data_IF_967721199322
#
_entry.id   IF_967721199322
#
_cell.length_a   1.000
_cell.length_b   1.000
_cell.length_c   1.000
_cell.angle_alpha   90.00
_cell.angle_beta   90.00
_cell.angle_gamma   90.00
#
_symmetry.space_group_name_H-M   'P 1'
#
loop_
_entity.id
_entity.type
_entity.pdbx_description
1 polymer ?
#
# COMPACT_ATOMS: atom_id res chain seq x y z
N UNK A 1 -3.28 12.60 -17.46
CA UNK A 1 -2.53 12.25 -16.77
C UNK A 1 -1.53 10.88 -17.14
N UNK A 2 -0.82 10.90 -17.02
CA UNK A 2 0.08 9.65 -17.13
C UNK A 2 -0.01 8.33 -16.10
N UNK A 3 -0.94 7.59 -15.97
CA UNK A 3 -1.02 6.27 -15.33
C UNK A 3 0.09 5.58 -15.56
N UNK A 4 0.94 5.63 -13.87
CA UNK A 4 1.88 4.18 -13.61
C UNK A 4 1.58 3.42 -12.77
N UNK A 5 1.60 1.83 -14.02
CA UNK A 5 1.80 0.74 -12.83
C UNK A 5 2.91 0.58 -11.77
N UNK A 6 2.05 0.77 -10.58
CA UNK A 6 2.81 0.22 -9.43
C UNK A 6 3.20 -1.10 -8.90
N UNK A 7 4.06 -1.43 -9.12
CA UNK A 7 4.53 -3.02 -9.02
C UNK A 7 5.54 -3.01 -7.28
N UNK A 8 4.68 -4.17 -6.74
CA UNK A 8 5.19 -4.66 -5.60
C UNK A 8 5.82 -5.96 -5.70
N UNK A 9 7.15 -5.32 -5.04
CA UNK A 9 8.05 -6.88 -4.90
C UNK A 9 7.27 -7.96 -3.70
N UNK A 10 8.10 -8.94 -3.69
CA UNK A 10 7.12 -9.93 -2.57
C UNK A 10 7.86 -9.14 -1.45
N UNK A 11 9.24 -9.15 -1.29
CA UNK A 11 9.34 -8.68 0.08
C UNK A 11 8.07 -6.74 1.12
N UNK A 12 7.90 -6.23 -0.13
CA UNK A 12 7.17 -5.64 0.11
C UNK A 12 5.40 -5.92 0.38
N UNK A 13 5.06 -6.97 -0.26
CA UNK A 13 3.38 -8.34 0.31
C UNK A 13 4.20 -8.73 1.41
N UNK A 14 5.15 -9.67 1.56
CA UNK A 14 5.40 -9.85 3.29
C UNK A 14 5.00 -9.00 4.29
N UNK A 15 5.59 -7.87 4.02
CA UNK A 15 5.80 -6.49 4.96
C UNK A 15 4.31 -6.48 5.55
N UNK A 16 3.58 -6.00 4.01
CA UNK A 16 2.17 -5.67 4.57
C UNK A 16 1.29 -6.75 5.35
N UNK A 17 1.28 -7.68 5.02
CA UNK A 17 0.75 -9.09 5.67
C UNK A 17 1.65 -9.07 7.54
N UNK A 18 2.60 -8.98 7.66
CA UNK A 18 3.37 -8.83 8.82
C UNK A 18 2.31 -8.11 9.60
N UNK A 19 2.37 -6.45 9.15
CA UNK A 19 1.95 -5.56 9.96
C UNK A 19 0.58 -5.73 10.25
N UNK A 20 -0.27 -6.45 9.20
CA UNK A 20 -1.75 -6.41 9.18
C UNK A 20 -2.25 -7.71 10.23
N UNK A 21 -1.19 -8.88 9.92
CA UNK A 21 -1.17 -9.45 11.76
C UNK A 21 -0.90 -9.36 12.52
N UNK A 22 0.03 -8.19 12.72
CA UNK A 22 0.26 -7.39 14.05
C UNK A 22 -0.77 -7.19 14.34
N UNK A 23 -1.62 -5.93 13.23
CA UNK A 23 -2.38 -4.82 13.94
C UNK A 23 -3.75 -5.77 14.11
N UNK A 24 -4.12 -7.01 13.42
CA UNK A 24 -5.41 -7.77 13.89
C UNK A 24 -5.03 -8.33 15.23
N UNK A 25 -3.98 -8.96 15.83
CA UNK A 25 -3.49 -9.31 16.82
C UNK A 25 -4.00 -8.46 18.13
N UNK A 26 -3.33 -7.23 17.93
CA UNK A 26 -3.16 -6.25 18.88
C UNK A 26 -4.36 -4.78 18.89
N UNK A 27 -5.11 -4.94 17.79
CA UNK A 27 -6.02 -3.82 17.59
C UNK A 27 -7.25 -4.24 16.91
N UNK A 28 -7.22 -6.40 16.84
CA UNK A 28 -8.65 -6.26 16.10
C UNK A 28 -8.75 -6.19 14.68
N UNK A 29 -9.74 -7.20 14.15
CA UNK A 29 -9.78 -7.43 12.70
C UNK A 29 -10.25 -6.15 11.86
N UNK A 30 -11.03 -5.33 12.60
CA UNK A 30 -11.60 -3.88 12.00
C UNK A 30 -10.33 -2.84 11.51
N UNK A 31 -9.26 -3.23 12.25
CA UNK A 31 -8.19 -2.17 12.16
C UNK A 31 -7.45 -2.94 11.38
N UNK A 32 -7.13 -3.73 10.86
CA UNK A 32 -6.62 -4.51 10.25
C UNK A 32 -6.84 -4.54 8.83
N UNK A 33 -8.46 -4.74 8.53
CA UNK A 33 -9.26 -4.04 7.42
C UNK A 33 -9.14 -2.89 7.13
N UNK A 34 -8.92 -1.86 7.89
CA UNK A 34 -8.77 -0.35 7.63
C UNK A 34 -7.30 -0.04 7.17
N UNK A 35 -6.25 -0.93 7.62
CA UNK A 35 -5.48 -0.24 7.12
C UNK A 35 -4.60 -1.10 5.95
N UNK A 36 -5.16 -2.13 5.35
CA UNK A 36 -5.05 -2.70 4.21
C UNK A 36 -6.12 -1.63 3.34
N UNK A 37 -6.81 -1.37 3.45
CA UNK A 37 -7.86 -0.40 2.72
C UNK A 37 -6.86 1.14 2.38
N UNK A 38 -6.46 1.08 3.59
CA UNK A 38 -5.30 2.60 3.06
C UNK A 38 -4.47 2.35 2.69
N UNK A 39 -3.63 1.72 2.56
CA UNK A 39 -2.58 1.20 1.84
C UNK A 39 -2.34 0.74 0.48
N UNK A 40 -3.93 0.35 -0.24
CA UNK A 40 -4.05 0.31 -1.43
C UNK A 40 -4.08 1.13 -1.72
N UNK A 41 -4.86 2.15 -1.00
CA UNK A 41 -5.35 3.80 -2.00
C UNK A 41 -4.15 4.36 -1.59
N UNK A 42 -3.06 4.59 -1.01
CA UNK A 42 -1.45 4.98 -1.15
C UNK A 42 -1.10 4.48 -2.25
N UNK A 43 -1.04 3.23 -2.67
CA UNK A 43 -0.57 2.80 -3.41
C UNK A 43 -0.75 3.31 -4.92
N UNK A 44 -2.58 3.25 -4.69
CA UNK A 44 -3.44 4.20 -6.28
C UNK A 44 -3.18 5.41 -6.07
N UNK A 45 -2.85 5.80 -5.49
CA UNK A 45 -2.45 7.78 -5.51
C UNK A 45 -0.84 7.81 -6.42
N UNK A 46 0.10 7.17 -5.65
CA UNK A 46 1.24 6.95 -6.31
C UNK A 46 1.68 6.60 -8.14
N UNK A 47 0.58 6.07 -7.96
CA UNK A 47 0.32 5.52 -9.47
C UNK A 47 0.25 6.48 -9.92
N UNK A 48 -0.89 7.51 -10.06
CA UNK A 48 -1.07 9.02 -10.28
C UNK A 48 0.13 9.88 -10.14
N UNK A 49 0.78 10.17 -9.33
CA UNK A 49 1.60 10.61 -8.62
C UNK A 49 2.71 10.83 -9.75
N UNK A 50 3.22 9.17 -9.67
CA UNK A 50 4.15 9.28 -10.84
C UNK A 50 4.67 10.30 -11.72
N UNK A 51 3.26 10.48 -12.09
CA UNK A 51 3.12 11.65 -13.31
C UNK A 51 3.31 13.34 -13.17
N UNK A 52 4.04 13.65 -11.82
CA UNK A 52 4.08 14.64 -11.27
C UNK A 52 6.23 14.52 -10.98
N UNK A 53 6.54 13.21 -11.14
CA UNK A 53 7.98 13.54 -11.11
C UNK A 53 9.15 13.78 -11.93
N UNK A 54 9.94 14.46 -12.30
CA UNK A 54 10.90 14.51 -13.20
C UNK A 54 11.36 13.25 -14.09
N UNK A 55 11.24 13.09 -15.20
CA UNK A 55 11.77 11.90 -15.63
C UNK A 55 13.77 12.37 -15.68
N UNK A 56 14.12 11.75 -14.82
CA UNK A 56 15.69 12.12 -14.37
C UNK A 56 16.84 11.23 -15.94
#
# INVERSE_FOLDING_TARGET
MHEYKVILTWEAIYDVTDLTDYIEADFGRERADRFQNDIKNEMTKLGYMGSMFPKT
#
